data_IF_111449489410
#
_entry.id   IF_111449489410
#
_cell.length_a   1.000
_cell.length_b   1.000
_cell.length_c   1.000
_cell.angle_alpha   90.00
_cell.angle_beta   90.00
_cell.angle_gamma   90.00
#
_symmetry.space_group_name_H-M   'P 1'
#
loop_
_entity.id
_entity.type
_entity.pdbx_description
1 polymer ?
#
# COMPACT_ATOMS: atom_id res chain seq x y z
N UNK A 1 -5.67 -30.07 -11.94
CA UNK A 1 -4.35 -30.10 -11.22
C UNK A 1 -4.37 -28.46 -10.74
N UNK A 2 -4.14 -27.85 -9.23
CA UNK A 2 -3.97 -26.07 -9.75
C UNK A 2 -2.34 -26.10 -10.31
N UNK A 3 -2.28 -25.37 -11.06
CA UNK A 3 -1.13 -24.92 -11.20
C UNK A 3 0.11 -24.73 -10.09
N UNK A 4 1.39 -24.80 -10.33
CA UNK A 4 2.27 -24.39 -9.07
C UNK A 4 2.67 -22.86 -8.79
N UNK A 5 2.81 -22.51 -8.03
CA UNK A 5 2.94 -20.82 -7.92
C UNK A 5 4.76 -20.97 -8.42
N UNK A 6 4.65 -19.87 -9.45
CA UNK A 6 5.70 -19.30 -9.89
C UNK A 6 6.56 -17.88 -9.28
N UNK A 7 5.72 -17.21 -8.71
CA UNK A 7 6.24 -15.96 -8.89
C UNK A 7 5.14 -15.34 -7.33
N UNK A 8 5.33 -14.40 -6.72
CA UNK A 8 4.69 -13.67 -5.76
C UNK A 8 4.77 -12.25 -5.93
N UNK A 9 3.31 -11.67 -5.31
CA UNK A 9 2.72 -10.34 -5.40
C UNK A 9 2.47 -10.04 -3.84
N UNK A 10 3.18 -8.59 -3.28
CA UNK A 10 2.85 -8.43 -2.22
C UNK A 10 2.62 -7.36 -1.70
N UNK A 11 1.60 -7.36 -0.76
CA UNK A 11 1.06 -6.09 -0.28
C UNK A 11 1.92 -5.34 0.86
N UNK A 12 1.99 -3.94 1.14
CA UNK A 12 3.19 -3.64 1.89
C UNK A 12 2.91 -2.82 3.35
N UNK A 13 1.78 -2.02 3.26
CA UNK A 13 1.11 -1.55 4.48
C UNK A 13 0.94 -2.45 5.46
N UNK A 14 1.04 -2.97 6.78
CA UNK A 14 0.71 -3.95 7.58
C UNK A 14 0.95 -5.26 7.46
N UNK A 15 1.20 -5.37 6.33
CA UNK A 15 2.27 -6.55 5.92
C UNK A 15 3.89 -6.53 5.59
N UNK A 16 4.35 -5.23 5.75
CA UNK A 16 5.97 -5.43 5.95
C UNK A 16 6.28 -4.17 7.20
N UNK A 17 5.41 -3.64 7.93
CA UNK A 17 5.43 -2.82 8.66
C UNK A 17 4.36 -2.44 9.21
N UNK A 18 4.23 -1.85 10.29
CA UNK A 18 2.73 -1.46 10.82
C UNK A 18 2.54 0.64 10.23
N UNK A 19 1.47 0.45 9.66
CA UNK A 19 1.35 1.43 8.89
C UNK A 19 0.46 2.88 9.84
N UNK A 20 0.09 2.56 10.80
CA UNK A 20 -0.39 2.95 11.59
C UNK A 20 0.22 4.55 12.56
N UNK A 21 1.56 3.91 12.93
CA UNK A 21 2.58 4.43 13.40
C UNK A 21 3.24 5.22 12.41
N UNK A 22 3.77 4.74 11.12
CA UNK A 22 4.26 5.60 10.09
C UNK A 22 3.32 7.32 9.92
N UNK A 23 1.92 7.02 9.53
CA UNK A 23 0.58 7.90 9.32
C UNK A 23 0.73 8.83 10.52
N UNK A 24 1.20 8.69 11.80
CA UNK A 24 0.73 9.39 12.73
C UNK A 24 1.86 10.39 13.07
N UNK A 25 3.18 9.47 12.72
CA UNK A 25 4.17 10.30 12.74
C UNK A 25 4.30 11.45 11.46
N UNK A 26 3.92 11.05 10.17
CA UNK A 26 3.99 11.55 9.02
C UNK A 26 2.82 12.82 9.25
N UNK A 27 2.43 12.30 9.86
CA UNK A 27 1.44 13.91 9.72
C UNK A 27 1.62 14.93 10.67
N UNK A 28 1.97 14.32 11.86
CA UNK A 28 2.61 15.53 12.92
C UNK A 28 3.43 16.12 12.50
N UNK A 29 4.72 15.91 11.43
CA UNK A 29 5.26 16.49 10.59
C UNK A 29 5.33 17.44 9.77
N UNK A 30 4.53 16.80 9.35
CA UNK A 30 3.31 17.94 8.37
C UNK A 30 2.64 19.18 9.03
N UNK A 31 2.12 19.03 10.59
CA UNK A 31 1.40 19.78 10.92
C UNK A 31 2.43 20.52 11.61
N UNK A 32 3.72 20.09 12.22
CA UNK A 32 5.06 21.13 12.87
C UNK A 32 5.37 22.24 11.72
N UNK A 33 5.48 21.29 10.43
CA UNK A 33 5.82 22.41 9.02
C UNK A 33 5.13 23.52 8.92
N UNK A 34 3.18 23.01 9.13
CA UNK A 34 2.39 23.53 8.63
C UNK A 34 2.66 25.15 9.70
N UNK A 35 2.55 24.89 10.63
CA UNK A 35 3.35 25.40 12.60
C UNK A 35 4.32 26.64 12.10
N UNK A 36 5.03 26.15 11.88
CA UNK A 36 6.86 27.21 11.96
C UNK A 36 6.30 27.73 10.50
N UNK A 37 6.17 27.35 9.56
CA UNK A 37 6.25 28.23 8.01
C UNK A 37 4.90 28.87 7.82
N UNK A 38 3.94 28.44 7.72
CA UNK A 38 2.48 28.87 7.32
C UNK A 38 1.43 28.96 8.98
N UNK A 39 1.96 29.75 9.71
CA UNK A 39 0.87 29.75 10.51
C UNK A 39 -0.51 29.76 10.49
N UNK A 40 -0.91 30.82 9.34
CA UNK A 40 -2.19 31.23 9.25
C UNK A 40 -2.79 29.83 8.62
N UNK A 41 -2.63 28.97 8.15
CA UNK A 41 -2.92 27.51 7.58
C UNK A 41 -3.54 26.59 8.65
N UNK A 42 -3.14 26.71 9.84
CA UNK A 42 -3.03 26.28 10.94
C UNK A 42 -4.51 25.63 11.53
N UNK A 43 -5.80 26.51 11.48
CA UNK A 43 -6.91 26.42 11.88
C UNK A 43 -7.75 25.26 10.37
N UNK A 44 -7.17 25.48 9.08
CA UNK A 44 -7.36 24.99 8.01
C UNK A 44 -7.20 23.54 8.10
N UNK A 45 -6.02 23.63 8.43
CA UNK A 45 -5.30 22.16 7.56
C UNK A 45 -5.38 20.56 8.64
N UNK A 46 -6.22 20.86 9.35
CA UNK A 46 -6.78 20.00 10.15
C UNK A 46 -6.74 18.35 9.59
N UNK A 47 -6.76 17.27 10.35
CA UNK A 47 -7.00 16.09 9.79
C UNK A 47 -8.10 15.74 9.17
N UNK A 48 -9.42 16.40 9.88
CA UNK A 48 -10.25 16.07 8.97
C UNK A 48 -10.99 17.40 7.79
N UNK A 49 -10.42 18.48 7.69
CA UNK A 49 -10.52 18.79 6.47
C UNK A 49 -9.83 18.21 5.60
N UNK A 50 -8.60 18.04 5.91
CA UNK A 50 -8.17 17.26 4.46
C UNK A 50 -8.76 15.83 4.34
N UNK A 51 -9.24 15.20 5.39
CA UNK A 51 -9.83 14.00 4.90
C UNK A 51 -11.15 14.13 4.04
N UNK A 52 -12.05 15.03 4.53
CA UNK A 52 -13.28 15.35 4.11
C UNK A 52 -12.75 16.38 2.83
N UNK A 53 -12.07 16.97 2.30
CA UNK A 53 -11.68 17.57 0.67
C UNK A 53 -11.31 16.51 0.22
N UNK A 54 -10.53 15.63 0.71
CA UNK A 54 -10.12 14.11 -0.29
C UNK A 54 -11.36 13.11 -0.95
N UNK A 55 -12.09 13.20 0.04
CA UNK A 55 -13.41 12.32 -0.48
C UNK A 55 -14.02 12.90 -1.39
N UNK A 56 -14.61 14.41 -1.67
CA UNK A 56 -15.10 14.84 -2.07
C UNK A 56 -14.37 14.92 -3.58
N UNK A 57 -13.15 15.17 -3.44
CA UNK A 57 -12.24 15.21 -4.43
C UNK A 57 -12.58 13.65 -5.30
N UNK A 58 -12.21 12.60 -4.35
CA UNK A 58 -12.11 11.13 -5.15
C UNK A 58 -14.14 11.06 -5.76
N UNK A 59 -15.05 11.63 -5.30
CA UNK A 59 -16.05 11.68 -5.67
C UNK A 59 -16.53 12.53 -7.26
N UNK A 60 -15.58 13.81 -6.99
CA UNK A 60 -15.74 14.51 -8.20
C UNK A 60 -14.57 14.34 -9.56
N UNK A 61 -13.77 13.39 -9.13
CA UNK A 61 -12.76 12.49 -9.63
C UNK A 61 -12.48 11.18 -10.22
N UNK A 62 -13.61 10.63 -10.95
CA UNK A 62 -13.54 8.93 -10.33
C UNK A 62 -12.19 8.24 -10.84
N UNK A 63 -11.71 9.18 -12.03
CA UNK A 63 -10.84 8.52 -12.61
C UNK A 63 -9.45 8.52 -12.09
N UNK A 64 -9.38 9.66 -10.60
CA UNK A 64 -8.21 9.70 -9.84
C UNK A 64 -8.52 9.08 -8.73
N UNK A 65 -9.72 8.91 -8.43
CA UNK A 65 -10.06 8.21 -7.19
C UNK A 65 -9.77 7.33 -6.12
N UNK A 66 -8.42 6.32 -7.10
CA UNK A 66 -6.83 5.39 -6.77
C UNK A 66 -5.78 6.47 -6.40
N UNK A 67 -5.37 7.47 -7.14
CA UNK A 67 -4.05 8.21 -6.69
C UNK A 67 -4.14 8.61 -5.37
N UNK A 68 -3.58 8.05 -4.41
CA UNK A 68 -3.25 8.71 -3.01
C UNK A 68 -2.55 10.10 -3.04
N UNK A 69 -1.34 10.32 -3.69
CA UNK A 69 -0.58 10.97 -3.89
C UNK A 69 -1.21 12.03 -4.67
N UNK A 70 -2.11 12.31 -5.90
CA UNK A 70 -2.87 13.62 -6.51
C UNK A 70 -4.11 14.16 -5.25
N UNK A 71 -4.72 12.80 -5.06
CA UNK A 71 -5.74 12.98 -3.63
C UNK A 71 -5.15 14.01 -2.48
N UNK A 72 -4.25 13.76 -2.22
CA UNK A 72 -3.97 14.63 -1.00
C UNK A 72 -2.66 15.71 -1.54
N UNK A 73 -2.26 16.25 -2.30
CA UNK A 73 -1.84 16.94 -3.06
C UNK A 73 -2.86 18.23 -3.24
N UNK A 74 -3.48 17.41 -4.26
CA UNK A 74 -4.17 18.88 -4.25
C UNK A 74 -5.57 19.21 -3.36
N UNK A 75 -5.59 18.12 -1.98
CA UNK A 75 -6.44 18.62 -1.01
C UNK A 75 -5.31 20.27 -0.62
N UNK A 76 -4.30 19.61 -0.24
CA UNK A 76 -3.73 21.05 0.35
C UNK A 76 -3.78 22.12 -0.41
N UNK A 77 -3.22 21.76 -1.80
CA UNK A 77 -3.37 23.11 -2.94
C UNK A 77 -4.89 24.18 -2.79
N UNK A 78 -5.82 23.21 -3.06
CA UNK A 78 -6.70 23.71 -2.67
C UNK A 78 -7.57 24.68 -1.14
N UNK A 79 -6.56 23.96 -0.35
CA UNK A 79 -6.66 24.27 0.93
C UNK A 79 -6.11 25.39 1.17
N UNK A 80 -4.45 25.85 0.86
CA UNK A 80 -3.75 27.03 0.03
C UNK A 80 -4.22 27.94 -0.03
N UNK A 81 -5.04 27.94 -1.63
CA UNK A 81 -5.31 28.62 -2.45
C UNK A 81 -6.39 29.28 -1.90
N UNK A 82 -7.74 28.55 -1.33
CA UNK A 82 -8.57 29.69 -0.40
C UNK A 82 -8.57 29.98 0.53
N UNK A 83 -7.39 30.28 1.35
CA UNK A 83 -6.80 31.00 2.36
C UNK A 83 -5.78 31.45 1.47
N UNK A 84 -5.86 31.91 0.63
CA UNK A 84 -4.62 33.23 0.08
C UNK A 84 -3.26 32.92 -0.20
N UNK A 85 -3.03 31.59 -0.36
CA UNK A 85 -1.37 31.36 -0.30
C UNK A 85 -0.98 30.66 -1.32
N UNK A 86 0.03 30.54 -1.79
CA UNK A 86 0.15 30.08 -3.29
C UNK A 86 0.18 28.47 -3.23
N UNK A 87 -0.79 28.01 -4.28
CA UNK A 87 -1.09 26.71 -4.55
C UNK A 87 0.31 25.38 -3.91
N UNK A 88 1.51 25.83 -4.36
CA UNK A 88 2.92 25.71 -4.33
C UNK A 88 3.13 25.47 -2.57
N UNK A 89 2.89 26.35 -1.69
CA UNK A 89 2.74 25.79 -0.16
C UNK A 89 1.91 24.26 0.31
N UNK A 90 0.71 23.89 -0.84
CA UNK A 90 0.68 22.49 -0.73
C UNK A 90 1.45 21.38 -0.81
N UNK A 91 2.36 21.59 -1.81
CA UNK A 91 3.01 20.63 -2.83
C UNK A 91 4.20 20.54 -1.36
N UNK A 92 4.86 21.79 -1.59
CA UNK A 92 5.48 21.65 -0.28
C UNK A 92 5.46 20.99 0.98
N UNK A 93 4.06 20.57 1.53
CA UNK A 93 3.59 20.47 2.81
C UNK A 93 3.62 19.13 2.74
N UNK A 94 3.44 18.76 1.10
CA UNK A 94 3.03 17.20 0.62
C UNK A 94 4.56 16.56 0.88
N UNK A 95 5.26 17.46 0.42
CA UNK A 95 6.81 16.73 0.20
C UNK A 95 7.16 16.52 1.46
N UNK A 96 6.51 17.32 2.74
CA UNK A 96 7.23 16.92 4.14
C UNK A 96 6.31 15.16 4.70
N UNK A 97 4.87 15.63 4.08
CA UNK A 97 4.40 14.13 4.52
C UNK A 97 4.78 13.30 4.05
N UNK A 98 4.98 13.21 2.76
CA UNK A 98 5.99 11.84 2.18
C UNK A 98 7.32 11.67 2.42
N UNK A 99 8.11 12.47 2.58
CA UNK A 99 9.03 12.30 3.34
C UNK A 99 9.05 10.96 4.48
N UNK A 100 8.32 11.52 5.40
CA UNK A 100 7.65 11.04 6.83
C UNK A 100 7.23 9.53 6.55
N UNK A 101 6.40 9.55 5.81
CA UNK A 101 5.83 8.27 5.22
C UNK A 101 6.41 7.23 4.79
N UNK A 102 7.81 7.89 4.57
CA UNK A 102 8.79 6.60 3.81
C UNK A 102 9.80 5.99 4.76
N UNK A 103 9.87 6.60 5.74
CA UNK A 103 10.32 6.36 6.98
C UNK A 103 9.29 5.04 7.99
N UNK A 104 10.05 3.74 7.39
CA UNK A 104 9.10 3.06 8.10
C UNK A 104 9.98 1.69 9.14
N UNK A 105 9.32 1.59 9.60
CA UNK A 105 10.19 0.00 10.65
C UNK A 105 9.77 -0.98 10.35
N UNK A 106 10.72 -1.92 9.64
CA UNK A 106 9.88 -3.14 9.15
C UNK A 106 10.17 -4.31 10.27
N UNK A 107 9.25 -4.90 9.85
CA UNK A 107 8.77 -6.21 10.76
C UNK A 107 10.27 -7.17 10.57
N UNK A 108 10.60 -7.54 12.17
CA UNK A 108 12.09 -8.32 11.58
C UNK A 108 12.18 -9.27 10.96
N UNK A 109 11.23 -9.67 10.78
CA UNK A 109 10.75 -11.62 9.49
C UNK A 109 10.78 -10.88 7.73
N UNK A 110 10.88 -9.52 7.51
CA UNK A 110 10.35 -9.19 6.41
C UNK A 110 11.78 -9.19 5.26
N UNK A 111 12.95 -8.78 5.65
CA UNK A 111 14.17 -8.94 4.74
C UNK A 111 14.52 -10.14 4.82
N UNK A 112 14.55 -11.30 6.03
CA UNK A 112 15.33 -12.41 6.02
C UNK A 112 14.05 -13.06 4.94
N UNK A 113 12.99 -13.03 4.77
CA UNK A 113 12.11 -13.55 4.01
C UNK A 113 11.80 -13.20 2.45
N UNK A 114 12.35 -11.91 2.61
CA UNK A 114 12.31 -11.62 0.83
C UNK A 114 13.56 -12.02 0.24
N UNK A 115 14.74 -12.71 0.97
CA UNK A 115 15.82 -12.74 0.08
C UNK A 115 15.77 -14.21 0.27
N UNK A 116 15.05 -14.98 1.14
CA UNK A 116 14.73 -16.45 1.02
C UNK A 116 13.74 -16.70 0.00
N UNK A 117 12.85 -15.79 -0.27
CA UNK A 117 11.71 -16.08 -1.40
C UNK A 117 11.99 -15.60 -2.32
N UNK A 118 12.90 -14.68 -2.36
CA UNK A 118 13.80 -13.68 -3.94
C UNK A 118 14.60 -14.64 -4.88
N UNK A 119 15.25 -15.95 -3.54
CA UNK A 119 15.96 -16.56 -4.21
C UNK A 119 15.65 -17.89 -5.05
N UNK A 120 14.03 -18.11 -5.30
CA UNK A 120 13.07 -18.75 -5.33
C UNK A 120 12.03 -18.57 -7.07
N UNK A 121 11.85 -17.53 -6.40
CA UNK A 121 10.48 -17.10 -7.32
C UNK A 121 11.10 -15.23 -7.59
N UNK A 122 10.56 -14.72 -8.52
CA UNK A 122 10.18 -13.54 -8.84
C UNK A 122 8.97 -12.83 -7.95
N UNK A 123 9.62 -11.73 -7.31
CA UNK A 123 8.96 -10.98 -6.64
C UNK A 123 8.30 -9.45 -6.83
N UNK A 124 7.16 -8.94 -6.46
CA UNK A 124 6.49 -8.00 -7.08
C UNK A 124 5.68 -7.70 -6.01
N UNK A 125 5.54 -6.58 -5.68
CA UNK A 125 4.61 -5.42 -4.68
C UNK A 125 3.73 -4.95 -5.78
N UNK A 126 2.57 -4.80 -4.98
CA UNK A 126 1.36 -4.00 -5.00
C UNK A 126 0.70 -3.19 -4.00
N UNK A 127 0.41 -1.78 -3.85
CA UNK A 127 -0.03 -1.14 -2.65
C UNK A 127 -0.97 -0.48 -3.48
N UNK A 128 -2.26 0.06 -2.51
CA UNK A 128 -3.18 1.06 -2.48
C UNK A 128 -2.62 2.22 -2.31
N UNK A 129 -1.51 2.25 -0.94
CA UNK A 129 -0.78 3.36 -0.47
C UNK A 129 0.55 3.95 -1.35
N UNK A 130 1.35 4.95 -1.11
CA UNK A 130 2.25 5.74 -1.81
C UNK A 130 3.53 5.33 -1.35
N UNK A 131 4.18 4.55 -0.87
CA UNK A 131 5.62 4.18 0.17
C UNK A 131 6.24 4.08 -1.61
N UNK A 132 6.98 4.31 -1.26
CA UNK A 132 8.41 4.39 -2.30
C UNK A 132 9.80 3.59 -1.98
N UNK A 133 9.35 2.16 -2.41
CA UNK A 133 10.57 1.22 -1.85
C UNK A 133 11.58 1.31 -2.62
N UNK A 134 12.23 2.34 -3.32
CA UNK A 134 13.75 3.16 -3.30
C UNK A 134 13.91 4.04 -1.75
N UNK A 135 12.80 4.81 -1.46
CA UNK A 135 13.40 5.15 -0.72
C UNK A 135 13.60 4.48 0.80
N UNK A 136 12.54 3.87 0.90
CA UNK A 136 12.53 2.66 2.19
C UNK A 136 13.56 1.67 1.62
N UNK A 137 14.72 1.41 0.88
CA UNK A 137 15.82 1.04 0.64
C UNK A 137 15.42 -0.70 0.14
N UNK A 138 14.22 -1.26 0.03
CA UNK A 138 13.54 -2.71 -0.32
C UNK A 138 13.67 -2.83 -1.84
N UNK A 139 13.97 -1.80 -2.68
CA UNK A 139 13.63 -2.09 -4.38
C UNK A 139 14.37 -2.92 -4.58
N UNK A 140 15.94 -3.31 -4.67
CA UNK A 140 16.39 -4.20 -4.78
C UNK A 140 15.99 -5.99 -4.62
N UNK A 141 14.61 -6.36 -4.05
CA UNK A 141 14.71 -7.58 -3.91
C UNK A 141 13.12 -7.70 -5.13
N UNK A 142 12.59 -6.93 -5.60
CA UNK A 142 11.65 -6.60 -6.58
C UNK A 142 12.09 -6.57 -8.33
N UNK A 143 11.24 -7.44 -9.07
CA UNK A 143 11.23 -7.11 -9.97
C UNK A 143 10.35 -6.24 -11.24
N UNK A 144 9.60 -5.79 -9.84
CA UNK A 144 8.24 -5.00 -10.01
C UNK A 144 7.91 -4.26 -8.83
N UNK A 145 7.54 -3.25 -8.83
CA UNK A 145 7.11 -2.29 -7.66
C UNK A 145 5.54 -1.36 -8.56
N UNK A 146 4.56 -2.04 -7.86
CA UNK A 146 2.91 -1.61 -8.76
C UNK A 146 2.40 -0.73 -7.57
N UNK A 147 1.95 0.08 -8.11
CA UNK A 147 0.72 0.50 -7.27
C UNK A 147 -0.65 0.94 -7.64
N UNK A 148 -1.37 1.44 -6.89
CA UNK A 148 -2.66 1.88 -7.64
C UNK A 148 -2.63 2.83 -8.52
N UNK A 149 -1.91 4.00 -8.56
CA UNK A 149 -1.34 5.38 -9.42
C UNK A 149 -0.57 4.65 -10.58
N UNK A 150 0.14 3.60 -10.57
CA UNK A 150 1.00 3.07 -11.64
C UNK A 150 0.04 2.49 -12.85
N UNK A 151 -0.98 1.63 -11.91
CA UNK A 151 -1.63 1.08 -12.87
C UNK A 151 -3.15 1.93 -12.90
N UNK A 152 -3.43 2.81 -12.11
CA UNK A 152 -4.51 3.22 -12.90
C UNK A 152 -5.61 2.53 -12.07
N UNK A 153 -5.83 1.85 -10.80
CA UNK A 153 -6.89 0.66 -9.89
C UNK A 153 -5.72 0.25 -9.10
N UNK A 154 -7.03 0.61 -8.12
CA UNK A 154 -6.75 0.28 -6.54
C UNK A 154 -7.74 -1.36 -6.79
N UNK A 155 -6.88 -2.11 -5.40
CA UNK A 155 -7.60 -3.21 -4.98
C UNK A 155 -8.91 -2.88 -4.44
N UNK A 156 -9.80 -3.00 -4.06
CA UNK A 156 -10.13 -4.57 -4.49
C UNK A 156 -10.27 -4.93 -5.94
N UNK A 157 -10.00 -4.47 -6.87
CA UNK A 157 -10.36 -4.17 -8.44
C UNK A 157 -9.64 -5.18 -9.22
N UNK A 158 -9.97 -6.05 -9.73
CA UNK A 158 -9.39 -7.05 -10.32
C UNK A 158 -7.75 -7.22 -11.19
N UNK A 159 -8.19 -5.53 -11.45
CA UNK A 159 -7.28 -4.89 -12.67
C UNK A 159 -5.93 -5.18 -11.81
N UNK A 160 -6.14 -4.66 -10.27
CA UNK A 160 -4.65 -4.56 -9.57
C UNK A 160 -4.20 -6.64 -9.78
N UNK A 161 -4.92 -7.25 -9.42
CA UNK A 161 -4.04 -8.30 -9.47
C UNK A 161 -3.60 -9.02 -10.75
N UNK A 162 -3.90 -8.76 -11.72
CA UNK A 162 -4.33 -8.67 -13.33
C UNK A 162 -2.65 -8.10 -13.83
N UNK A 163 -2.54 -6.89 -13.53
CA UNK A 163 -1.35 -5.81 -13.62
C UNK A 163 -0.14 -6.88 -12.69
N UNK A 164 -0.35 -7.18 -11.57
CA UNK A 164 0.64 -7.37 -10.82
C UNK A 164 1.05 -9.25 -11.56
N UNK A 165 0.37 -9.65 -12.22
CA UNK A 165 0.70 -11.22 -12.52
C UNK A 165 1.14 -11.05 -13.92
N UNK A 166 0.87 -9.75 -14.90
CA UNK A 166 1.45 -9.49 -16.13
C UNK A 166 3.14 -8.75 -15.87
N UNK A 167 2.93 -8.07 -14.65
CA UNK A 167 3.96 -7.67 -14.49
C UNK A 167 5.30 -8.52 -14.14
N UNK A 168 5.10 -9.68 -13.58
CA UNK A 168 5.65 -11.12 -12.92
C UNK A 168 6.05 -11.95 -13.97
N UNK A 169 5.19 -11.56 -15.63
CA UNK A 169 5.29 -12.58 -16.15
C UNK A 169 4.78 -14.23 -16.21
N UNK A 170 3.12 -14.21 -15.38
CA UNK A 170 2.67 -15.37 -15.45
C UNK A 170 1.19 -14.89 -15.11
N UNK A 171 1.02 -16.69 -15.41
CA UNK A 171 -0.78 -16.59 -15.25
C UNK A 171 -1.08 -15.94 -13.76
N UNK A 172 -2.44 -15.52 -13.54
CA UNK A 172 -3.20 -15.16 -12.49
C UNK A 172 -3.06 -16.16 -11.24
N UNK A 173 -3.03 -17.56 -12.07
CA UNK A 173 -3.35 -18.73 -11.20
C UNK A 173 -1.85 -19.11 -10.83
N UNK A 174 -0.88 -19.33 -11.53
CA UNK A 174 0.14 -19.01 -10.81
C UNK A 174 1.31 -17.95 -9.98
N UNK A 175 0.66 -17.04 -9.99
CA UNK A 175 0.80 -15.98 -8.68
C UNK A 175 0.39 -15.99 -7.32
N UNK A 176 1.04 -16.06 -6.66
CA UNK A 176 0.53 -16.06 -5.46
C UNK A 176 0.47 -14.27 -4.46
N UNK A 177 -0.61 -14.05 -4.36
CA UNK A 177 -1.07 -12.24 -4.12
C UNK A 177 -0.91 -12.85 -2.32
N UNK A 178 0.12 -11.82 -1.83
CA UNK A 178 0.34 -11.93 -0.06
C UNK A 178 0.05 -10.69 0.97
N UNK A 179 -0.98 -10.39 1.76
CA UNK A 179 -1.15 -9.64 2.38
C UNK A 179 -2.08 -10.09 3.29
N UNK A 180 -2.27 -8.90 3.86
CA UNK A 180 -2.47 -8.81 5.53
C UNK A 180 -4.56 -8.64 5.69
N UNK A 181 -4.26 -7.92 4.67
CA UNK A 181 -5.99 -7.33 4.67
C UNK A 181 -7.16 -8.62 3.88
N UNK A 182 -7.98 -9.55 4.65
CA UNK A 182 -8.45 -10.17 4.25
C UNK A 182 -9.97 -10.19 2.69
N UNK A 183 -10.10 -8.78 2.93
CA UNK A 183 -11.17 -8.28 1.47
C UNK A 183 -10.04 -8.09 0.75
N UNK A 184 -9.46 -6.74 0.75
CA UNK A 184 -8.55 -5.98 -0.06
C UNK A 184 -7.44 -7.06 -0.95
N UNK A 185 -7.06 -8.11 -0.13
CA UNK A 185 -5.63 -9.24 -0.61
C UNK A 185 -6.12 -10.40 -0.88
N UNK A 186 -6.90 -10.80 0.06
CA UNK A 186 -7.07 -12.72 -0.43
C UNK A 186 -8.54 -12.37 -1.19
N UNK A 187 -9.46 -12.28 -0.43
CA UNK A 187 -10.90 -12.17 -1.22
C UNK A 187 -10.61 -11.69 -2.65
N UNK A 188 -10.31 -10.73 -2.70
CA UNK A 188 -9.90 -9.92 -4.12
C UNK A 188 -9.05 -10.58 -5.04
N UNK A 189 -7.68 -10.60 -4.13
CA UNK A 189 -7.22 -11.71 -5.17
C UNK A 189 -7.54 -13.33 -5.87
N UNK A 190 -8.41 -13.84 -4.66
CA UNK A 190 -8.85 -15.38 -5.43
C UNK A 190 -10.11 -14.77 -6.31
N UNK A 191 -10.67 -13.67 -6.09
CA UNK A 191 -11.93 -13.27 -7.33
C UNK A 191 -11.46 -12.96 -8.28
N UNK A 192 -10.04 -12.39 -8.55
CA UNK A 192 -9.36 -12.20 -9.32
C UNK A 192 -8.35 -13.44 -10.25
N UNK A 193 -8.97 -14.55 -9.33
CA UNK A 193 -7.88 -15.79 -10.53
C UNK A 193 -6.59 -16.25 -9.81
N UNK A 194 -6.01 -15.44 -8.82
CA UNK A 194 -4.96 -15.63 -8.00
C UNK A 194 -4.75 -16.37 -6.71
N UNK A 195 -3.91 -16.85 -6.50
CA UNK A 195 -3.40 -17.70 -5.11
C UNK A 195 -3.74 -16.83 -4.24
N UNK A 196 -3.69 -16.82 -2.92
CA UNK A 196 -3.52 -16.06 -1.70
C UNK A 196 -2.79 -15.97 -0.61
N UNK A 197 -2.14 -15.93 -0.17
CA UNK A 197 -1.53 -16.00 1.27
C UNK A 197 -1.88 -14.81 2.31
N UNK A 198 -2.60 -15.24 3.20
CA UNK A 198 -3.19 -14.32 4.30
C UNK A 198 -1.91 -14.10 5.36
N UNK A 199 -1.66 -12.91 5.45
CA UNK A 199 -0.39 -12.87 6.59
C UNK A 199 -1.23 -12.02 7.64
N UNK A 200 -1.66 -12.98 8.52
CA UNK A 200 -1.87 -12.84 10.43
C UNK A 200 -1.52 -12.43 11.36
N UNK A 201 -1.10 -11.63 11.17
CA UNK A 201 0.64 -11.10 12.60
C UNK A 201 -0.34 -11.03 13.82
N UNK A 202 -1.71 -10.79 13.80
CA UNK A 202 -2.38 -10.65 15.03
C UNK A 202 -3.40 -11.51 15.58
N UNK A 203 -3.10 -12.82 14.56
CA UNK A 203 -3.87 -14.11 15.46
C UNK A 203 -5.34 -14.19 15.39
N UNK A 204 -6.14 -13.17 14.35
CA UNK A 204 -7.33 -12.82 14.23
C UNK A 204 -8.29 -13.69 13.68
N UNK A 205 -9.17 -14.80 13.79
CA UNK A 205 -10.14 -15.45 13.40
C UNK A 205 -10.60 -15.23 12.14
N UNK A 206 -10.63 -15.83 11.15
CA UNK A 206 -11.23 -15.47 9.52
C UNK A 206 -12.59 -15.08 9.68
N UNK A 207 -12.46 -14.03 9.08
CA UNK A 207 -13.96 -13.37 9.01
C UNK A 207 -15.02 -13.97 8.46
N UNK A 208 -16.09 -14.53 9.38
CA UNK A 208 -17.18 -15.67 8.99
C UNK A 208 -17.82 -15.48 7.70
N UNK A 209 -18.02 -13.88 7.48
CA UNK A 209 -18.68 -13.46 6.35
C UNK A 209 -18.29 -13.84 5.02
N UNK A 210 -16.64 -14.08 4.82
CA UNK A 210 -16.38 -14.28 3.64
C UNK A 210 -15.82 -15.43 3.15
N UNK A 211 -16.55 -15.50 2.21
CA UNK A 211 -16.86 -16.57 1.36
C UNK A 211 -15.49 -17.31 0.61
N UNK A 212 -14.32 -16.65 0.21
CA UNK A 212 -13.23 -17.19 -0.01
C UNK A 212 -11.91 -16.97 1.18
N UNK A 213 -11.65 -18.48 1.41
CA UNK A 213 -10.72 -18.07 2.25
C UNK A 213 -9.31 -18.50 1.38
N UNK A 214 -8.09 -18.20 2.55
CA UNK A 214 -6.80 -17.86 1.78
C UNK A 214 -6.26 -19.45 0.97
N UNK A 215 -5.49 -19.15 0.49
CA UNK A 215 -4.79 -20.67 -0.39
C UNK A 215 -3.69 -20.93 1.28
N UNK A 216 -3.37 -19.96 2.05
CA UNK A 216 -2.03 -20.42 3.27
C UNK A 216 -2.66 -19.18 3.66
N UNK A 217 -2.52 -19.53 5.52
CA UNK A 217 -2.61 -18.69 6.65
C UNK A 217 -1.06 -18.65 7.69
N UNK A 218 -0.39 -17.68 7.41
CA UNK A 218 0.83 -17.60 8.16
C UNK A 218 0.81 -16.43 9.31
N UNK A 219 1.41 -16.24 10.07
CA UNK A 219 1.70 -15.80 11.17
C UNK A 219 2.81 -14.65 10.75
N UNK A 220 3.52 -14.77 10.09
CA UNK A 220 4.94 -14.02 9.20
C UNK A 220 5.38 -14.47 8.12
N UNK A 221 6.28 -13.50 7.47
CA UNK A 221 6.69 -13.91 6.29
C UNK A 221 7.61 -15.24 6.43
N UNK A 222 8.65 -14.99 7.25
CA UNK A 222 9.13 -16.41 7.07
C UNK A 222 8.85 -17.58 7.65
N UNK A 223 7.51 -18.08 7.85
CA UNK A 223 6.63 -18.72 8.11
C UNK A 223 5.83 -19.09 6.54
N UNK A 224 5.69 -18.18 6.04
CA UNK A 224 5.36 -18.33 4.38
C UNK A 224 6.56 -19.14 3.59
N UNK A 225 7.64 -18.53 3.58
CA UNK A 225 8.98 -18.73 3.19
C UNK A 225 9.49 -20.70 3.57
N UNK A 226 9.02 -20.82 4.96
CA UNK A 226 9.27 -21.87 5.30
C UNK A 226 8.11 -23.16 4.29
N UNK A 227 6.80 -22.63 4.21
CA UNK A 227 5.77 -23.37 3.62
C UNK A 227 6.10 -23.96 2.20
N UNK A 228 6.35 -22.53 1.54
CA UNK A 228 6.87 -22.60 0.36
C UNK A 228 7.85 -23.18 0.17
N UNK A 229 9.00 -23.84 0.96
CA UNK A 229 10.45 -24.52 0.55
C UNK A 229 10.24 -26.11 0.47
N UNK A 230 8.82 -26.39 1.17
CA UNK A 230 8.29 -27.98 1.35
C UNK A 230 7.65 -28.40 0.49
#
# INVERSE_FOLDING_TARGET
MTPPIRALCFDLDDTFWEVRPVLVRAEARMADFIAAQHPGLVPHLTPETIFQLRTTLAADHPARAHDMTWLRTEALRRIALRHGHDPAVGEAIFEVFIAARNEVELFDDVVPALVALGARYPLATFSNGNADLRRIGLHQHFVGMLNAESVGCAKPKAGAFLASAAALGVAPQEMLYVGDNPHLDVVAARAAGCRAAWVNRTGTPWPAELSLAPDLEVSHLLELSARLAG
#
